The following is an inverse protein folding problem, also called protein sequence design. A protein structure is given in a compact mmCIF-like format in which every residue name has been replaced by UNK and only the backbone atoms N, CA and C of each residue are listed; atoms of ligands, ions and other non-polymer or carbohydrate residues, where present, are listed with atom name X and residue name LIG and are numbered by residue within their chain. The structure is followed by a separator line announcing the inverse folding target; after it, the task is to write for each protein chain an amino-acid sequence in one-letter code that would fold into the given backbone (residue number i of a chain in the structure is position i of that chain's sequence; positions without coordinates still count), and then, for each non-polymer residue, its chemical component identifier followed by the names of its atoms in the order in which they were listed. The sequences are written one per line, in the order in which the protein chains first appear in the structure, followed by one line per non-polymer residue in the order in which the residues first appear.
data_IF_866325164083
#
_entry.id   IF_866325164083
#
_cell.length_a   1.000
_cell.length_b   1.000
_cell.length_c   1.000
_cell.angle_alpha   90.00
_cell.angle_beta   90.00
_cell.angle_gamma   90.00
#
_symmetry.space_group_name_H-M   'P 1'
#
loop_
_entity.id
_entity.type
_entity.pdbx_description
1 polymer ?
#
# COMPACT_ATOMS: atom_id res chain seq x y z
N UNK A 1 -34.39 43.74 39.59
CA UNK A 1 -34.41 42.21 40.73
C UNK A 1 -34.76 41.42 39.35
N UNK A 2 -34.24 40.75 38.87
CA UNK A 2 -34.64 39.97 37.42
C UNK A 2 -33.29 38.71 37.07
N UNK A 3 -32.21 38.50 37.74
CA UNK A 3 -31.15 37.93 37.12
C UNK A 3 -31.14 36.06 37.89
N UNK A 4 -32.02 35.67 38.67
CA UNK A 4 -32.04 34.20 39.24
C UNK A 4 -32.55 33.06 37.96
N UNK A 5 -33.76 33.83 37.11
CA UNK A 5 -35.05 32.83 36.37
C UNK A 5 -34.01 32.72 34.92
N UNK A 6 -33.40 33.67 34.93
CA UNK A 6 -32.54 33.32 33.54
C UNK A 6 -31.44 32.22 33.52
N UNK A 7 -30.53 31.96 34.29
CA UNK A 7 -29.57 31.23 35.19
C UNK A 7 -30.03 29.37 35.16
N UNK A 8 -31.29 29.32 35.83
CA UNK A 8 -31.43 28.47 35.89
C UNK A 8 -32.13 27.75 34.76
N UNK A 9 -32.73 28.57 33.71
CA UNK A 9 -33.30 28.11 32.26
C UNK A 9 -31.92 27.43 31.62
N UNK A 10 -30.85 28.49 31.72
CA UNK A 10 -29.76 28.50 30.78
C UNK A 10 -29.26 27.07 31.59
N UNK A 11 -28.97 26.67 32.87
CA UNK A 11 -28.03 26.03 32.59
C UNK A 11 -29.14 24.18 32.44
N UNK A 12 -30.37 24.32 32.92
CA UNK A 12 -31.68 23.24 32.25
C UNK A 12 -31.31 22.75 31.35
N UNK A 13 -31.38 24.33 30.25
CA UNK A 13 -31.36 23.79 28.59
C UNK A 13 -30.01 23.16 27.78
N UNK A 14 -28.55 23.72 28.84
CA UNK A 14 -27.53 22.96 28.61
C UNK A 14 -27.39 21.45 29.38
N UNK A 15 -28.34 20.96 30.00
CA UNK A 15 -28.29 19.97 30.55
C UNK A 15 -29.09 19.29 29.64
N UNK A 16 -30.17 19.49 29.48
CA UNK A 16 -31.01 18.61 28.03
C UNK A 16 -30.24 18.41 26.64
N UNK A 17 -29.68 19.71 26.54
CA UNK A 17 -28.88 19.59 25.53
C UNK A 17 -27.45 18.51 25.05
N UNK A 18 -27.27 18.03 26.69
CA UNK A 18 -25.88 17.37 26.84
C UNK A 18 -26.25 15.94 26.94
N UNK A 19 -27.79 15.61 27.15
CA UNK A 19 -28.40 14.53 26.96
C UNK A 19 -28.75 13.79 25.48
N UNK A 20 -29.07 14.78 24.42
CA UNK A 20 -29.18 14.51 23.51
C UNK A 20 -28.24 14.50 22.57
N UNK A 21 -28.08 12.80 22.41
CA UNK A 21 -27.09 13.02 21.40
C UNK A 21 -27.11 13.10 19.96
N UNK A 22 -26.34 14.53 19.40
CA UNK A 22 -26.67 15.27 17.80
C UNK A 22 -26.12 14.30 17.33
N UNK A 23 -27.47 13.70 16.35
CA UNK A 23 -27.10 13.01 15.10
C UNK A 23 -26.54 13.95 14.30
N UNK A 24 -24.91 12.93 13.96
CA UNK A 24 -24.10 13.43 12.86
C UNK A 24 -24.50 13.27 11.42
N UNK A 25 -24.69 14.06 10.59
CA UNK A 25 -25.29 13.90 9.56
C UNK A 25 -24.00 13.00 8.63
N UNK A 26 -24.50 11.49 8.22
CA UNK A 26 -23.31 11.05 7.70
C UNK A 26 -24.24 11.42 6.06
N UNK A 27 -23.01 11.62 5.49
CA UNK A 27 -23.30 11.51 3.63
C UNK A 27 -22.55 10.59 3.23
N UNK A 28 -22.82 9.43 2.25
CA UNK A 28 -22.49 8.64 1.65
C UNK A 28 -22.01 9.28 -0.04
N UNK A 29 -20.99 8.97 0.16
CA UNK A 29 -19.74 9.54 -0.90
C UNK A 29 -19.67 8.67 -1.89
N UNK A 30 -19.62 7.50 -1.89
CA UNK A 30 -19.59 6.23 -2.75
C UNK A 30 -18.69 4.90 -2.45
N UNK A 31 -18.94 4.25 -3.57
CA UNK A 31 -18.52 2.38 -3.39
C UNK A 31 -17.25 2.41 -4.19
N UNK A 32 -16.40 1.55 -3.55
CA UNK A 32 -15.10 1.29 -4.16
C UNK A 32 -14.94 0.05 -4.87
N UNK A 33 -14.48 -0.47 -6.03
CA UNK A 33 -14.14 -2.08 -6.70
C UNK A 33 -14.42 -2.93 -6.16
N UNK A 34 -14.11 -3.15 -4.43
CA UNK A 34 -14.55 -4.31 -3.07
C UNK A 34 -16.03 -4.26 -2.53
N UNK A 35 -16.72 -2.87 -3.35
CA UNK A 35 -17.72 -2.73 -2.78
C UNK A 35 -18.13 -2.59 -1.28
N UNK A 36 -17.19 -1.83 -0.43
CA UNK A 36 -16.85 -0.78 0.86
C UNK A 36 -17.65 0.60 -0.12
N UNK A 37 -18.42 0.73 1.34
CA UNK A 37 -19.34 2.13 1.42
C UNK A 37 -18.27 3.29 1.93
N UNK A 38 -18.14 4.19 1.42
CA UNK A 38 -17.53 5.34 2.08
C UNK A 38 -18.58 6.38 2.41
N UNK A 39 -18.05 7.21 3.52
CA UNK A 39 -19.26 8.08 4.30
C UNK A 39 -18.03 8.93 4.76
N UNK A 40 -18.52 10.62 4.50
CA UNK A 40 -18.01 11.87 5.12
C UNK A 40 -19.16 12.40 5.89
N UNK A 41 -18.84 12.52 7.30
CA UNK A 41 -19.18 13.76 8.07
C UNK A 41 -18.51 15.40 8.24
N UNK A 42 -19.89 16.28 7.73
CA UNK A 42 -18.88 17.51 8.37
C UNK A 42 -18.81 18.03 9.80
N UNK A 43 -17.85 18.74 10.02
CA UNK A 43 -16.96 18.79 11.53
C UNK A 43 -18.38 19.40 11.65
N UNK A 44 -18.92 19.54 13.64
CA UNK A 44 -19.50 20.21 14.12
C UNK A 44 -19.23 21.66 14.46
N UNK A 45 -20.50 22.74 13.93
CA UNK A 45 -20.11 24.10 14.60
C UNK A 45 -19.93 24.00 16.02
N UNK A 46 -18.75 24.98 15.79
CA UNK A 46 -18.17 25.19 17.35
C UNK A 46 -17.32 24.08 17.68
N UNK A 47 -17.09 22.59 17.03
CA UNK A 47 -16.69 21.72 17.72
C UNK A 47 -14.94 21.66 17.78
N UNK A 48 -14.13 21.08 18.30
CA UNK A 48 -12.76 21.03 18.58
C UNK A 48 -12.05 20.60 16.91
N UNK A 49 -13.27 19.97 16.57
CA UNK A 49 -12.35 19.66 14.64
C UNK A 49 -12.48 19.90 14.28
N UNK A 50 -11.88 20.51 13.24
CA UNK A 50 -12.08 21.79 12.23
C UNK A 50 -12.07 20.79 10.60
N UNK A 51 -11.69 19.54 10.52
CA UNK A 51 -12.27 18.95 9.73
C UNK A 51 -13.41 17.64 9.51
N UNK A 52 -13.83 17.18 8.06
CA UNK A 52 -14.78 16.28 8.29
C UNK A 52 -13.74 15.36 8.90
N UNK A 53 -15.27 14.20 9.51
CA UNK A 53 -14.16 12.61 9.74
C UNK A 53 -14.84 12.13 8.64
N UNK A 54 -14.25 10.72 7.83
CA UNK A 54 -14.19 10.56 7.26
C UNK A 54 -14.19 8.79 7.53
N UNK A 55 -15.21 7.63 7.20
CA UNK A 55 -14.83 6.40 7.20
C UNK A 55 -15.18 5.70 5.92
N UNK A 56 -15.33 4.42 6.32
CA UNK A 56 -16.19 3.41 5.43
C UNK A 56 -16.50 2.06 6.24
N UNK A 57 -17.48 1.51 5.80
CA UNK A 57 -18.20 0.27 6.15
C UNK A 57 -17.69 -1.09 4.80
N UNK A 58 -17.35 -1.70 5.48
CA UNK A 58 -16.92 -3.13 4.63
C UNK A 58 -18.07 -3.74 4.52
N UNK A 59 -17.87 -4.58 2.96
CA UNK A 59 -18.97 -5.18 2.91
C UNK A 59 -19.42 -6.73 3.44
N UNK A 60 -18.09 -6.70 3.79
CA UNK A 60 -18.00 -8.29 4.79
C UNK A 60 -17.86 -8.07 6.14
N UNK A 61 -18.90 -8.00 7.00
CA UNK A 61 -18.86 -7.60 8.79
C UNK A 61 -17.77 -8.48 9.21
N UNK A 62 -16.72 -7.40 9.86
CA UNK A 62 -15.74 -8.60 10.64
C UNK A 62 -14.43 -8.55 10.11
N UNK A 63 -14.11 -7.95 8.79
CA UNK A 63 -13.08 -8.43 7.70
C UNK A 63 -12.31 -6.95 7.84
N UNK A 64 -10.87 -7.07 9.13
CA UNK A 64 -10.35 -5.29 9.03
C UNK A 64 -8.99 -5.80 8.62
N UNK A 65 -8.73 -6.47 7.66
CA UNK A 65 -7.59 -6.43 7.17
C UNK A 65 -7.64 -6.64 5.27
N UNK A 66 -8.91 -6.02 5.13
CA UNK A 66 -9.10 -5.77 3.47
C UNK A 66 -7.83 -4.47 3.10
N UNK A 67 -7.63 -5.06 1.66
CA UNK A 67 -6.77 -4.48 0.56
C UNK A 67 -7.64 -3.49 0.64
N UNK A 68 -7.45 -1.56 1.34
CA UNK A 68 -7.92 -0.91 0.63
C UNK A 68 -7.44 -0.25 -0.73
N UNK A 69 -8.35 0.43 -1.61
CA UNK A 69 -7.73 1.21 -2.89
C UNK A 69 -7.00 1.96 -2.59
N UNK A 70 -5.42 2.47 -2.56
CA UNK A 70 -4.51 3.60 -2.56
C UNK A 70 -5.09 4.72 -2.61
N UNK A 71 -6.37 5.36 -3.57
CA UNK A 71 -7.07 6.12 -4.02
C UNK A 71 -7.70 6.74 -2.70
N UNK A 72 -8.81 5.78 -2.01
CA UNK A 72 -9.53 6.03 -0.85
C UNK A 72 -8.77 5.55 0.26
N UNK A 73 -7.43 4.90 0.19
CA UNK A 73 -6.64 5.43 1.73
C UNK A 73 -6.03 6.74 1.95
N UNK A 74 -5.77 7.06 0.95
CA UNK A 74 -5.52 8.58 0.92
C UNK A 74 -6.71 9.74 1.49
N UNK A 75 -7.93 9.54 0.98
CA UNK A 75 -9.07 10.11 0.79
C UNK A 75 -9.25 10.26 2.34
N UNK A 76 -9.18 8.65 3.09
CA UNK A 76 -9.65 8.53 4.51
C UNK A 76 -8.78 8.99 5.37
N UNK A 77 -7.26 9.01 5.24
CA UNK A 77 -6.57 10.27 5.95
C UNK A 77 -6.57 11.60 5.55
N UNK A 78 -7.33 12.01 5.07
CA UNK A 78 -7.23 13.30 4.92
C UNK A 78 -5.93 13.83 3.90
N UNK A 79 -5.11 12.84 3.22
CA UNK A 79 -4.22 13.65 2.09
C UNK A 79 -4.92 13.91 0.87
N UNK A 80 -5.83 13.28 0.49
CA UNK A 80 -6.95 14.14 -0.09
C UNK A 80 -8.44 14.77 -0.41
N UNK A 81 -8.35 16.22 -0.84
CA UNK A 81 -9.90 16.77 0.13
C UNK A 81 -11.11 16.12 -0.94
N UNK A 82 -10.90 15.95 -2.30
CA UNK A 82 -12.34 15.27 -2.81
C UNK A 82 -11.60 13.52 -2.85
N UNK A 83 -13.15 13.14 -3.01
CA UNK A 83 -13.09 11.76 -2.88
C UNK A 83 -12.59 11.45 -4.74
N UNK A 84 -11.99 10.07 -4.65
CA UNK A 84 -11.83 9.75 -5.84
C UNK A 84 -13.12 9.24 -6.71
N UNK A 85 -12.55 9.83 -8.10
CA UNK A 85 -13.98 9.57 -9.06
C UNK A 85 -13.57 7.61 -9.85
N UNK A 86 -14.74 7.32 -10.07
CA UNK A 86 -14.90 5.83 -10.54
C UNK A 86 -14.06 5.83 -12.08
N UNK A 87 -13.95 6.69 -12.73
CA UNK A 87 -12.63 7.05 -13.86
C UNK A 87 -11.62 6.30 -13.19
N UNK A 88 -11.01 7.67 -12.50
CA UNK A 88 -9.77 7.30 -12.02
C UNK A 88 -9.23 6.17 -11.31
N UNK A 89 -10.65 5.59 -10.38
CA UNK A 89 -10.21 3.93 -9.90
C UNK A 89 -10.24 3.30 -10.66
N UNK A 90 -10.56 3.25 -11.91
CA UNK A 90 -10.66 2.36 -13.05
C UNK A 90 -9.41 2.19 -13.99
N UNK A 91 -8.91 3.50 -14.29
CA UNK A 91 -7.55 4.12 -14.67
C UNK A 91 -6.69 3.27 -13.88
N UNK A 92 -6.63 3.62 -12.86
CA UNK A 92 -5.58 3.25 -12.36
C UNK A 92 -5.32 1.95 -11.93
N UNK A 93 -6.18 1.08 -11.71
CA UNK A 93 -6.91 -0.36 -11.49
C UNK A 93 -6.46 -0.77 -13.02
N UNK A 94 -5.85 -0.62 -14.14
CA UNK A 94 -6.20 -0.98 -15.34
C UNK A 94 -4.19 -0.92 -15.87
N UNK A 95 -3.81 0.42 -15.02
CA UNK A 95 -2.46 0.45 -14.57
C UNK A 95 -1.94 -0.46 -13.66
N UNK A 96 -2.33 -1.14 -12.65
CA UNK A 96 -1.60 -1.87 -11.92
C UNK A 96 -2.02 -3.03 -12.22
N UNK A 97 -2.73 -3.62 -12.98
CA UNK A 97 -2.87 -5.06 -13.77
C UNK A 97 -1.84 -5.19 -14.67
N UNK A 98 -1.49 -4.04 -15.47
CA UNK A 98 -0.31 -3.82 -16.95
C UNK A 98 0.79 -3.87 -15.87
N UNK A 99 1.08 -3.13 -14.79
CA UNK A 99 2.54 -3.24 -14.50
C UNK A 99 2.80 -4.75 -13.66
N UNK A 100 1.71 -5.26 -13.07
CA UNK A 100 2.08 -6.72 -13.00
C UNK A 100 2.57 -7.46 -13.67
N UNK A 101 1.59 -7.67 -14.78
CA UNK A 101 1.92 -8.36 -16.35
C UNK A 101 3.51 -7.86 -16.81
N UNK A 102 4.09 -6.69 -16.61
CA UNK A 102 5.47 -6.70 -16.52
C UNK A 102 6.14 -7.18 -15.91
N UNK A 103 5.86 -7.25 -14.63
CA UNK A 103 6.68 -7.28 -13.80
C UNK A 103 6.89 -8.76 -13.85
N UNK A 104 6.24 -9.99 -13.97
CA UNK A 104 6.10 -11.09 -14.37
C UNK A 104 6.89 -11.23 -15.58
N UNK A 105 6.68 -10.99 -16.85
CA UNK A 105 7.69 -11.00 -17.82
C UNK A 105 9.08 -10.73 -17.18
N UNK A 106 9.72 -9.51 -16.90
CA UNK A 106 10.54 -9.00 -16.79
C UNK A 106 11.63 -9.93 -15.35
N UNK A 107 10.26 -10.60 -14.73
CA UNK A 107 10.92 -11.79 -13.72
C UNK A 107 11.13 -12.84 -14.16
N UNK A 108 10.46 -13.35 -15.11
CA UNK A 108 10.89 -14.60 -16.52
C UNK A 108 12.29 -14.09 -16.91
N UNK A 109 12.53 -13.13 -17.57
CA UNK A 109 13.58 -12.82 -18.48
C UNK A 109 14.99 -12.76 -17.74
N UNK A 110 14.68 -12.12 -16.20
CA UNK A 110 15.90 -12.01 -15.38
C UNK A 110 15.97 -13.80 -15.13
N UNK A 111 15.13 -14.67 -14.56
CA UNK A 111 15.63 -16.04 -14.82
C UNK A 111 16.22 -16.99 -15.31
N UNK A 112 15.43 -16.58 -17.21
CA UNK A 112 15.94 -17.36 -17.97
C UNK A 112 17.80 -16.76 -18.39
N UNK A 113 18.07 -15.25 -17.84
CA UNK A 113 19.52 -14.62 -18.03
C UNK A 113 20.14 -15.20 -16.70
N UNK A 114 19.26 -15.23 -15.82
CA UNK A 114 20.25 -16.40 -14.82
C UNK A 114 20.53 -17.15 -14.89
N UNK A 115 19.90 -18.56 -15.53
CA UNK A 115 19.90 -19.54 -15.86
C UNK A 115 21.46 -19.81 -17.04
N UNK A 116 21.49 -18.93 -18.24
CA UNK A 116 22.11 -18.91 -19.54
C UNK A 116 23.28 -18.69 -18.76
N UNK A 117 23.85 -17.45 -17.60
CA UNK A 117 25.12 -17.46 -16.95
C UNK A 117 25.56 -18.11 -16.50
N UNK A 118 24.61 -18.96 -15.64
CA UNK A 118 25.28 -20.47 -15.17
C UNK A 118 25.11 -21.16 -15.67
N UNK A 119 24.83 -21.64 -17.07
CA UNK A 119 25.28 -22.45 -18.14
C UNK A 119 26.68 -22.24 -18.92
N UNK A 120 26.86 -20.55 -18.64
CA UNK A 120 27.90 -20.20 -19.12
C UNK A 120 29.53 -20.62 -18.30
N UNK A 121 28.69 -20.62 -16.83
CA UNK A 121 29.96 -20.17 -15.79
C UNK A 121 30.42 -21.82 -15.38
N UNK A 122 29.79 -22.72 -15.70
CA UNK A 122 29.84 -24.18 -16.10
C UNK A 122 31.28 -24.50 -16.44
N UNK A 123 31.36 -23.79 -17.74
CA UNK A 123 32.47 -23.63 -18.81
C UNK A 123 33.31 -22.74 -18.81
N UNK A 124 33.93 -22.64 -17.72
CA UNK A 124 34.82 -21.11 -17.46
C UNK A 124 35.97 -21.37 -16.70
N UNK A 125 36.04 -22.04 -16.04
CA UNK A 125 36.87 -22.56 -15.00
C UNK A 125 37.42 -24.28 -15.15
N UNK A 126 38.83 -24.15 -15.66
CA UNK A 126 39.42 -25.75 -15.70
C UNK A 126 38.97 -26.48 -14.38
N UNK A 127 38.86 -27.92 -14.83
CA UNK A 127 38.74 -28.86 -13.53
C UNK A 127 39.57 -28.73 -12.74
N UNK A 128 39.77 -28.75 -11.35
CA UNK A 128 40.86 -28.14 -10.37
C UNK A 128 42.04 -29.46 -10.29
N UNK A 129 41.06 -30.57 -10.55
CA UNK A 129 42.16 -31.87 -10.77
C UNK A 129 43.08 -31.21 -11.72
N UNK A 130 43.09 -30.52 -12.91
CA UNK A 130 43.96 -30.59 -13.77
C UNK A 130 45.18 -29.19 -13.31
N UNK A 131 44.86 -28.93 -12.26
CA UNK A 131 46.26 -28.21 -11.46
C UNK A 131 47.02 -28.82 -10.83
N UNK A 132 46.19 -29.76 -10.09
CA UNK A 132 46.67 -30.39 -9.22
C UNK A 132 47.50 -31.04 -9.61
N UNK A 133 48.50 -30.78 -9.75
CA UNK A 133 49.69 -31.33 -9.95
C UNK A 133 50.40 -31.37 -8.75
N UNK A 134 50.91 -32.99 -8.43
CA UNK A 134 51.97 -32.93 -7.00
C UNK A 134 52.73 -32.59 -7.41
N UNK A 135 53.73 -31.69 -6.49
CA UNK A 135 54.85 -31.14 -6.55
C UNK A 135 55.96 -31.88 -6.64
N UNK A 136 56.58 -31.80 -8.05
CA UNK A 136 57.37 -32.89 -8.80
C UNK A 136 56.88 -33.48 -10.14
N UNK A 137 55.39 -33.51 -10.39
CA UNK A 137 55.80 -34.50 -11.76
C UNK A 137 55.63 -33.15 -12.84
N UNK A 138 56.55 -33.55 -13.37
CA UNK A 138 57.60 -32.94 -14.92
C UNK A 138 57.97 -31.95 -15.10
N UNK A 139 58.76 -31.16 -14.43
CA UNK A 139 59.94 -30.40 -15.48
C UNK A 139 60.96 -31.39 -16.34
N UNK A 140 60.18 -31.29 -17.95
CA UNK A 140 60.71 -32.07 -18.79
C UNK A 140 61.62 -31.06 -19.35
N UNK A 141 63.08 -31.29 -19.14
CA UNK A 141 64.39 -30.30 -19.03
C UNK A 141 64.63 -30.31 -20.91
N UNK A 142 64.17 -31.23 -21.66
CA UNK A 142 64.19 -31.14 -23.21
C UNK A 142 63.33 -30.22 -24.01
N UNK A 143 62.29 -29.77 -23.57
CA UNK A 143 61.32 -29.13 -24.13
C UNK A 143 62.08 -27.61 -24.01
N UNK A 144 63.34 -26.96 -23.41
CA UNK A 144 63.43 -25.65 -23.28
C UNK A 144 64.65 -25.94 -23.92
N UNK A 145 65.53 -27.03 -24.67
CA UNK A 145 66.79 -26.58 -25.20
C UNK A 145 67.10 -25.67 -26.43
N UNK A 146 67.20 -24.75 -26.14
CA UNK A 146 67.39 -23.92 -27.07
C UNK A 146 68.93 -24.66 -28.33
N UNK A 147 68.16 -24.59 -29.71
CA UNK A 147 69.25 -25.17 -30.33
C UNK A 147 70.24 -24.01 -30.89
#
# INVERSE_FOLDING_TARGET
MSSGRSVWRTIASNFLKSLRVPFQKEIHVGEDHYGNNYFESPPRKGGIRKTATRWFVPKEEGDWQQNLPAEWEAWLRGRRQNPPTYEEVQRNLEIANLKKMRAAELEMNRQDNIQVEKKKTIKGYPDLEELEKDAGESFDPEKYKFK
#
